data_IF_337226164520
#
_entry.id   IF_337226164520
#
_cell.length_a   1.000
_cell.length_b   1.000
_cell.length_c   1.000
_cell.angle_alpha   90.00
_cell.angle_beta   90.00
_cell.angle_gamma   90.00
#
_symmetry.space_group_name_H-M   'P 1'
#
loop_
_entity.id
_entity.type
_entity.pdbx_description
1 polymer ?
#
# COMPACT_ATOMS: atom_id res chain seq x y z
N UNK A 1 -2.06 -13.47 -5.23
CA UNK A 1 -3.00 -12.52 -4.64
C UNK A 1 -2.81 -12.17 -2.92
N UNK A 2 -3.01 -13.58 -2.58
CA UNK A 2 -3.01 -13.02 -0.37
C UNK A 2 -1.92 -13.16 -0.02
N UNK A 3 -0.57 -13.54 -0.59
CA UNK A 3 0.88 -12.91 0.01
C UNK A 3 0.62 -11.57 -0.22
N UNK A 4 0.51 -11.06 -1.54
CA UNK A 4 0.28 -9.55 -1.89
C UNK A 4 -0.12 -8.71 -0.92
N UNK A 5 -1.30 -9.15 -0.94
CA UNK A 5 -2.13 -8.44 0.02
C UNK A 5 -1.63 -8.47 1.52
N UNK A 6 -1.18 -9.52 2.19
CA UNK A 6 -0.81 -9.49 3.30
C UNK A 6 0.61 -8.93 3.27
N UNK A 7 1.30 -8.65 2.02
CA UNK A 7 2.78 -8.00 2.36
C UNK A 7 2.65 -6.54 2.41
N UNK A 8 1.31 -6.22 1.31
CA UNK A 8 1.42 -4.66 1.61
C UNK A 8 0.78 -4.30 2.92
N UNK A 9 0.14 -5.04 3.64
CA UNK A 9 -0.31 -4.71 4.85
C UNK A 9 0.50 -4.74 5.91
N UNK A 10 1.41 -5.20 6.02
CA UNK A 10 2.58 -5.35 6.86
C UNK A 10 3.80 -4.53 6.74
N UNK A 11 4.36 -3.99 5.20
CA UNK A 11 5.15 -3.42 5.11
C UNK A 11 4.19 -2.06 5.62
N UNK A 12 3.54 -1.49 5.20
CA UNK A 12 2.90 0.04 5.74
C UNK A 12 2.59 -0.13 7.17
N UNK A 13 2.31 -0.78 7.53
CA UNK A 13 2.25 -1.28 9.16
C UNK A 13 3.86 -1.11 10.13
N UNK A 14 4.67 -1.66 9.39
CA UNK A 14 6.52 -1.43 9.88
C UNK A 14 7.12 0.05 9.58
N UNK A 15 6.54 0.49 8.33
CA UNK A 15 7.44 1.50 7.50
C UNK A 15 6.68 2.99 8.63
N UNK A 16 5.47 2.56 8.24
CA UNK A 16 4.41 3.94 8.90
C UNK A 16 3.89 3.96 10.39
N UNK A 17 4.61 4.72 10.77
CA UNK A 17 4.14 5.02 12.70
C UNK A 17 3.27 5.74 12.72
N UNK A 18 1.92 6.30 13.36
CA UNK A 18 1.14 6.98 12.67
C UNK A 18 1.11 8.25 13.95
N UNK A 19 1.63 7.30 15.31
CA UNK A 19 2.18 8.01 16.37
C UNK A 19 3.10 9.72 16.26
N UNK A 20 4.25 8.98 15.57
CA UNK A 20 5.17 9.92 15.16
C UNK A 20 4.88 10.82 14.13
N UNK A 21 4.58 10.53 13.16
CA UNK A 21 3.68 10.91 12.50
C UNK A 21 2.40 12.61 13.18
N UNK A 22 1.87 12.13 13.59
CA UNK A 22 1.25 13.46 14.47
C UNK A 22 1.68 13.90 15.40
N UNK A 23 3.06 13.91 16.54
CA UNK A 23 3.67 14.21 16.98
C UNK A 23 4.74 14.82 16.44
N UNK A 24 5.18 14.51 14.92
CA UNK A 24 5.95 15.66 14.08
C UNK A 24 5.02 16.81 13.67
N UNK A 25 3.59 16.19 13.45
CA UNK A 25 2.89 17.44 13.24
C UNK A 25 2.86 18.56 13.75
N UNK A 26 2.35 18.20 15.81
CA UNK A 26 2.27 18.84 16.57
C UNK A 26 3.72 20.09 16.83
N UNK A 27 4.90 19.18 16.50
CA UNK A 27 6.36 19.67 16.30
C UNK A 27 6.47 20.92 15.32
N UNK A 28 6.10 21.12 14.51
CA UNK A 28 6.29 21.86 13.45
C UNK A 28 4.55 22.40 13.11
N UNK A 29 4.03 22.78 14.18
CA UNK A 29 3.15 23.69 14.24
C UNK A 29 1.90 23.18 13.03
N UNK A 30 1.87 22.51 12.79
CA UNK A 30 0.96 21.41 11.85
C UNK A 30 -0.14 21.29 12.89
N UNK A 31 -1.85 20.87 12.34
CA UNK A 31 -2.96 20.74 13.14
C UNK A 31 -3.81 20.38 11.85
N UNK A 32 -4.61 19.34 12.06
CA UNK A 32 -5.87 19.23 11.57
C UNK A 32 -6.89 19.73 12.49
N UNK A 33 -7.48 20.32 11.55
CA UNK A 33 -8.57 21.42 11.18
C UNK A 33 -10.02 20.68 12.32
N UNK A 34 -10.06 20.70 13.13
CA UNK A 34 -11.19 19.84 13.72
C UNK A 34 -10.74 18.88 14.72
N UNK A 35 -9.68 18.67 14.66
CA UNK A 35 -9.45 17.50 15.91
C UNK A 35 -8.04 18.27 16.55
N UNK A 36 -7.89 17.72 18.21
CA UNK A 36 -7.10 18.16 19.07
C UNK A 36 -5.85 17.83 18.79
N UNK A 37 -4.47 18.55 18.99
CA UNK A 37 -3.01 17.72 18.27
C UNK A 37 -3.15 16.36 19.37
N UNK A 38 -2.37 15.94 19.01
CA UNK A 38 -1.70 14.47 19.72
C UNK A 38 -2.78 13.07 19.44
N UNK A 39 -3.05 12.72 20.95
CA UNK A 39 -3.86 11.25 20.57
C UNK A 39 -4.65 10.76 19.25
N UNK A 40 -5.69 12.07 19.54
CA UNK A 40 -6.93 12.31 18.26
C UNK A 40 -6.49 12.08 16.70
N UNK A 41 -5.18 12.88 16.99
CA UNK A 41 -4.42 13.15 15.81
C UNK A 41 -4.15 11.78 14.83
N UNK A 42 -3.24 10.78 15.79
CA UNK A 42 -2.94 9.38 15.52
C UNK A 42 -3.72 8.63 15.55
N UNK A 43 -5.43 8.70 16.01
CA UNK A 43 -5.72 7.68 15.62
C UNK A 43 -6.73 7.96 14.01
N UNK A 44 -6.82 9.53 13.83
CA UNK A 44 -7.71 9.86 12.64
C UNK A 44 -6.57 9.58 11.50
N UNK A 45 -5.51 9.40 11.63
CA UNK A 45 -4.05 9.45 10.59
C UNK A 45 -4.40 7.51 10.55
N UNK A 46 -4.44 6.82 11.94
CA UNK A 46 -4.07 5.39 11.15
C UNK A 46 -5.51 4.97 11.07
N UNK A 47 -6.90 5.62 11.04
CA UNK A 47 -8.04 5.16 10.04
C UNK A 47 -7.77 5.68 8.82
N UNK A 48 -7.48 6.46 8.43
CA UNK A 48 -7.28 6.40 6.82
C UNK A 48 -6.59 5.81 6.59
N UNK A 49 -5.01 5.68 6.94
CA UNK A 49 -3.83 4.72 7.05
C UNK A 49 -4.91 2.94 6.36
N UNK A 50 -5.39 2.83 6.82
CA UNK A 50 -5.95 1.56 6.98
C UNK A 50 -6.97 1.65 5.94
N UNK A 51 -7.36 2.39 5.57
CA UNK A 51 -8.52 2.47 4.18
C UNK A 51 -7.82 2.87 3.06
N UNK A 52 -6.33 3.76 2.87
CA UNK A 52 -6.03 3.65 1.46
C UNK A 52 -4.91 2.42 1.51
N UNK A 53 -4.57 1.51 2.64
CA UNK A 53 -3.67 0.41 2.16
C UNK A 53 -5.04 -0.67 1.83
N UNK A 54 -6.21 -0.67 2.59
CA UNK A 54 -6.95 -1.82 1.70
C UNK A 54 -7.07 -1.26 0.18
N UNK A 55 -7.29 -0.11 -0.31
CA UNK A 55 -7.82 -0.01 -1.64
C UNK A 55 -6.09 -0.49 -2.26
N UNK A 56 -5.30 -0.02 -1.97
CA UNK A 56 -3.34 -0.05 -2.30
C UNK A 56 -3.72 -1.54 -2.81
N UNK A 57 -3.96 -2.36 -1.61
CA UNK A 57 -4.08 -3.94 -1.52
C UNK A 57 -4.48 -4.20 -2.46
N UNK A 58 -5.82 -4.23 -3.17
CA UNK A 58 -6.37 -4.63 -4.04
C UNK A 58 -5.69 -4.25 -5.30
N UNK A 59 -5.54 -2.55 -5.48
CA UNK A 59 -4.64 -2.29 -6.67
C UNK A 59 -3.88 -3.10 -7.19
N UNK A 60 -2.66 -3.56 -6.18
CA UNK A 60 -1.29 -3.99 -6.28
C UNK A 60 -1.84 -5.96 -6.37
N UNK A 61 -3.09 -5.88 -5.93
CA UNK A 61 -3.29 -7.21 -6.09
C UNK A 61 -3.60 -7.53 -7.54
N UNK A 62 -4.25 -6.41 -8.14
CA UNK A 62 -4.42 -6.62 -9.44
C UNK A 62 -3.53 -6.55 -10.72
N UNK A 63 -2.76 -5.62 -10.02
CA UNK A 63 -1.63 -5.68 -10.87
C UNK A 63 -0.56 -7.10 -10.87
N UNK A 64 -0.69 -7.35 -9.59
CA UNK A 64 0.01 -8.55 -10.00
C UNK A 64 -0.68 -10.26 -10.52
N UNK A 65 -1.70 -9.68 -10.74
CA UNK A 65 -2.42 -10.89 -11.48
C UNK A 65 -2.54 -10.91 -12.97
N UNK A 66 -2.50 -9.26 -13.00
CA UNK A 66 -2.44 -8.79 -15.00
C UNK A 66 -1.66 -9.43 -15.54
N UNK A 67 -0.50 -9.97 -15.63
CA UNK A 67 0.59 -10.57 -16.40
C UNK A 67 0.12 -11.89 -16.39
N UNK A 68 -0.48 -12.56 -15.57
CA UNK A 68 -0.65 -14.01 -15.33
C UNK A 68 -1.73 -14.30 -16.32
N UNK A 69 -3.03 -13.54 -16.78
CA UNK A 69 -3.90 -13.02 -17.29
C UNK A 69 -3.34 -12.80 -18.62
N UNK A 70 -2.60 -12.37 -18.80
CA UNK A 70 -2.05 -12.01 -20.36
C UNK A 70 -1.16 -13.03 -21.10
N UNK A 71 -0.39 -13.23 -19.79
CA UNK A 71 0.06 -14.84 -20.91
C UNK A 71 -0.34 -16.16 -20.65
N UNK A 72 -1.70 -16.37 -20.52
CA UNK A 72 -2.32 -17.83 -20.32
C UNK A 72 -3.21 -17.58 -21.72
N UNK A 73 -3.86 -16.42 -21.97
CA UNK A 73 -4.87 -15.61 -22.70
C UNK A 73 -4.28 -15.28 -24.66
N UNK A 74 -3.16 -14.75 -24.53
CA UNK A 74 -2.40 -13.93 -25.32
C UNK A 74 -1.08 -14.42 -26.37
N UNK A 75 -0.50 -15.38 -25.06
CA UNK A 75 0.58 -16.25 -25.68
C UNK A 75 0.73 -17.56 -25.78
N UNK A 76 -0.01 -18.08 -25.29
CA UNK A 76 -0.21 -19.62 -25.39
C UNK A 76 1.36 -20.45 -24.80
N UNK A 77 1.86 -20.19 -23.80
CA UNK A 77 3.12 -20.13 -23.06
C UNK A 77 4.20 -20.11 -23.97
N UNK A 78 4.56 -19.37 -24.90
CA UNK A 78 5.68 -19.40 -25.94
C UNK A 78 6.46 -18.27 -25.44
N UNK A 79 5.83 -17.99 -24.78
CA UNK A 79 6.99 -16.28 -23.98
C UNK A 79 7.31 -17.31 -22.55
N UNK A 80 8.93 -17.91 -22.19
CA UNK A 80 9.14 -18.09 -21.07
C UNK A 80 9.75 -16.94 -20.50
N UNK A 81 9.42 -15.52 -21.04
CA UNK A 81 9.98 -14.30 -20.68
C UNK A 81 9.00 -13.84 -19.62
N UNK A 82 8.97 -14.64 -18.49
CA UNK A 82 8.28 -14.36 -17.25
C UNK A 82 8.37 -12.75 -17.04
N UNK A 83 7.31 -12.25 -16.73
CA UNK A 83 6.75 -10.55 -15.95
C UNK A 83 8.37 -10.29 -15.77
N UNK A 84 9.43 -10.87 -14.82
CA UNK A 84 10.29 -10.08 -14.21
C UNK A 84 11.42 -9.55 -15.76
N UNK A 85 11.32 -10.34 -16.40
CA UNK A 85 12.11 -10.40 -17.73
C UNK A 85 12.11 -9.00 -18.17
N UNK A 86 10.80 -8.36 -17.97
CA UNK A 86 10.16 -7.43 -18.55
C UNK A 86 10.39 -5.95 -17.95
N UNK A 87 10.41 -6.28 -16.75
CA UNK A 87 10.59 -5.53 -15.39
C UNK A 87 11.99 -4.88 -15.42
N UNK A 88 12.92 -6.20 -15.85
CA UNK A 88 14.17 -5.73 -16.07
C UNK A 88 15.02 -4.98 -17.16
N UNK A 89 14.12 -5.25 -18.31
CA UNK A 89 15.05 -4.56 -19.60
C UNK A 89 14.98 -3.46 -19.86
#
# INVERSE_FOLDING_TARGET
>A
ALAVVLFTFFYTAIVFNPVEVADNMRRYGGFIPGLRPGKPTAEYITAVLTRVTFVGAIFFAFIAILPEIVNRELLRQSLPFGGTSILIA
#
